data_IF_272824259035
#
_entry.id   IF_272824259035
#
_cell.length_a   1.000
_cell.length_b   1.000
_cell.length_c   1.000
_cell.angle_alpha   90.00
_cell.angle_beta   90.00
_cell.angle_gamma   90.00
#
_symmetry.space_group_name_H-M   'P 1'
#
loop_
_entity.id
_entity.type
_entity.pdbx_description
1 polymer ?
#
# COMPACT_ATOMS: atom_id res chain seq x y z
N UNK A 1 10.53 -8.71 -3.18
CA UNK A 1 9.17 -8.99 -3.10
C UNK A 1 9.04 -10.12 -4.43
N UNK A 2 8.03 -11.00 -5.10
CA UNK A 2 7.84 -11.16 -5.91
C UNK A 2 6.20 -11.19 -6.30
N UNK A 3 6.00 -11.54 -7.19
CA UNK A 3 4.43 -10.77 -7.72
C UNK A 3 3.69 -12.26 -7.35
N UNK A 4 3.72 -13.22 -6.96
CA UNK A 4 2.97 -14.11 -7.39
C UNK A 4 2.98 -14.37 -5.45
N UNK A 5 3.57 -14.15 -4.63
CA UNK A 5 3.69 -13.62 -2.99
C UNK A 5 2.43 -12.72 -2.87
N UNK A 6 2.31 -11.67 -3.86
CA UNK A 6 1.61 -10.99 -3.51
C UNK A 6 0.11 -11.38 -3.80
N UNK A 7 -0.20 -11.85 -5.04
CA UNK A 7 -1.32 -11.92 -5.65
C UNK A 7 -1.78 -13.20 -4.75
N UNK A 8 -1.25 -14.23 -4.22
CA UNK A 8 -1.62 -15.33 -3.34
C UNK A 8 -2.27 -14.75 -2.33
N UNK A 9 -1.65 -14.02 -1.46
CA UNK A 9 -1.74 -13.12 -0.11
C UNK A 9 -3.48 -12.45 -0.54
N UNK A 10 -3.28 -10.89 -1.75
CA UNK A 10 -4.51 -10.87 -1.81
C UNK A 10 -5.79 -11.45 -2.04
N UNK A 11 -5.63 -12.57 -3.03
CA UNK A 11 -6.86 -13.37 -3.31
C UNK A 11 -7.14 -14.26 -2.12
N UNK A 12 -6.83 -14.36 -0.63
CA UNK A 12 -7.27 -14.53 0.95
C UNK A 12 -8.17 -13.58 1.36
N UNK A 13 -7.99 -12.36 0.59
CA UNK A 13 -8.51 -11.12 1.38
C UNK A 13 -9.97 -10.78 0.65
N UNK A 14 -11.13 -10.51 1.33
CA UNK A 14 -12.37 -9.55 0.60
C UNK A 14 -12.06 -8.50 0.13
N UNK A 15 -12.94 -8.33 -0.86
CA UNK A 15 -12.85 -7.24 -1.68
C UNK A 15 -13.03 -5.52 -0.42
N UNK A 16 -13.63 -5.85 1.21
CA UNK A 16 -13.75 -4.73 1.65
C UNK A 16 -12.05 -4.77 2.50
N UNK A 17 -11.63 -5.83 2.89
CA UNK A 17 -9.87 -5.26 3.02
C UNK A 17 -9.14 -4.95 1.78
N UNK A 18 -9.61 -5.44 0.49
CA UNK A 18 -8.23 -4.38 -0.29
C UNK A 18 -8.98 -3.11 -0.38
N UNK A 19 -10.28 -3.18 -0.55
CA UNK A 19 -10.78 -1.53 -0.20
C UNK A 19 -9.87 -0.74 1.00
N UNK A 20 -9.55 -0.96 2.11
CA UNK A 20 -9.40 -0.48 3.28
C UNK A 20 -7.59 -0.55 3.03
N UNK A 21 -7.14 -1.43 2.12
CA UNK A 21 -5.54 -1.82 2.16
C UNK A 21 -5.23 -0.23 1.17
N UNK A 22 -5.65 -0.83 -0.19
CA UNK A 22 -5.62 0.30 -1.06
C UNK A 22 -5.77 1.73 -0.75
N UNK A 23 -6.56 2.33 0.03
CA UNK A 23 -7.02 3.26 0.76
C UNK A 23 -5.96 3.90 1.77
N UNK A 24 -5.15 2.74 2.29
CA UNK A 24 -4.12 3.02 3.09
C UNK A 24 -2.69 3.39 2.61
N UNK A 25 -2.95 3.25 1.41
CA UNK A 25 -1.61 3.36 0.62
C UNK A 25 -1.73 4.65 0.08
N UNK A 26 -2.84 5.04 -0.54
CA UNK A 26 -3.04 6.75 -0.68
C UNK A 26 -2.88 7.57 0.92
N UNK A 27 -3.60 7.17 1.93
CA UNK A 27 -3.49 7.93 2.58
C UNK A 27 -1.89 7.94 3.82
N UNK A 28 -1.48 7.22 3.25
CA UNK A 28 0.22 7.29 3.87
C UNK A 28 1.06 8.22 2.99
N UNK A 29 0.41 7.55 1.39
CA UNK A 29 1.19 8.70 0.70
C UNK A 29 1.12 10.01 0.64
N UNK A 30 0.08 10.40 1.02
CA UNK A 30 -0.77 11.99 1.40
C UNK A 30 0.17 12.63 2.06
N UNK A 31 0.36 11.59 3.39
CA UNK A 31 1.07 12.54 4.46
C UNK A 31 2.57 13.04 4.24
N UNK A 32 3.29 11.84 3.96
CA UNK A 32 4.67 11.22 3.73
C UNK A 32 4.77 13.06 2.62
N UNK A 33 3.67 12.86 1.73
CA UNK A 33 4.14 14.15 0.49
C UNK A 33 4.07 15.39 1.42
N UNK A 34 2.58 15.67 2.33
CA UNK A 34 2.50 16.70 3.34
C UNK A 34 3.57 17.12 4.21
N UNK A 35 3.78 16.07 4.77
CA UNK A 35 5.53 16.08 5.95
C UNK A 35 6.40 16.32 5.24
N UNK A 36 6.74 16.71 3.85
CA UNK A 36 8.07 17.01 3.09
C UNK A 36 9.03 16.07 3.53
N UNK A 37 9.08 14.56 3.88
CA UNK A 37 9.67 13.54 4.29
C UNK A 37 10.17 12.82 2.80
N UNK A 38 9.21 12.81 1.83
CA UNK A 38 10.23 12.54 0.35
C UNK A 38 11.02 13.68 -0.36
N UNK A 39 11.96 13.24 0.09
CA UNK A 39 13.35 13.83 -0.50
C UNK A 39 13.02 14.01 -2.52
N UNK A 40 13.23 15.17 -3.13
CA UNK A 40 12.19 15.29 -4.44
C UNK A 40 12.65 14.34 -5.38
N UNK A 41 13.87 13.79 -5.14
CA UNK A 41 13.76 12.30 -6.27
C UNK A 41 13.22 11.01 -5.88
N UNK A 42 12.85 10.85 -4.58
CA UNK A 42 11.88 9.57 -4.46
C UNK A 42 10.29 10.15 -4.51
N UNK A 43 10.06 11.35 -4.65
CA UNK A 43 8.16 11.96 -4.58
C UNK A 43 7.76 11.55 -6.13
N UNK A 44 9.08 11.62 -7.24
CA UNK A 44 8.34 12.13 -8.46
C UNK A 44 7.76 10.09 -8.92
N UNK A 45 8.41 9.27 -8.59
CA UNK A 45 8.46 7.76 -9.05
C UNK A 45 6.81 7.62 -7.93
N UNK A 46 6.65 7.51 -6.56
CA UNK A 46 5.54 7.76 -6.15
C UNK A 46 4.34 8.56 -6.27
N UNK A 47 4.67 10.05 -7.32
CA UNK A 47 3.74 10.88 -7.61
C UNK A 47 2.95 10.53 -9.02
N UNK A 48 4.21 10.06 -9.66
CA UNK A 48 3.38 9.80 -11.31
C UNK A 48 2.96 8.25 -11.14
N UNK A 49 2.66 7.70 -9.98
CA UNK A 49 1.91 6.58 -10.15
C UNK A 49 0.78 6.50 -9.40
N UNK A 50 1.14 7.05 -7.77
CA UNK A 50 -0.36 7.00 -6.84
C UNK A 50 -1.13 8.30 -7.36
N UNK A 51 -0.78 9.63 -8.31
CA UNK A 51 -1.83 10.40 -9.21
C UNK A 51 -2.50 9.55 -10.45
N UNK A 52 -2.25 7.96 -10.58
CA UNK A 52 -2.88 7.14 -11.47
C UNK A 52 -4.19 6.26 -10.63
N UNK A 53 -3.95 6.58 -9.29
CA UNK A 53 -5.29 5.94 -8.25
C UNK A 53 -6.09 6.91 -8.21
N UNK A 54 -7.40 7.08 -9.14
CA UNK A 54 -8.48 7.94 -8.48
C UNK A 54 -9.23 7.88 -6.82
N UNK A 55 -8.70 8.58 -6.19
CA UNK A 55 -9.76 7.90 -4.56
C UNK A 55 -11.17 8.00 -5.55
N UNK A 56 -11.86 7.47 -6.00
CA UNK A 56 -12.59 7.22 -6.72
C UNK A 56 -12.78 6.20 -7.04
N UNK A 57 -11.77 5.47 -7.63
CA UNK A 57 -11.26 4.39 -8.18
C UNK A 57 -11.08 3.07 -7.13
N UNK A 58 -10.52 3.56 -6.15
CA UNK A 58 -9.89 3.08 -5.02
C UNK A 58 -10.81 2.88 -3.69
N UNK A 59 -11.78 3.70 -3.62
CA UNK A 59 -13.10 3.65 -2.85
C UNK A 59 -14.29 2.70 -2.97
N UNK A 60 -14.22 2.69 -4.43
CA UNK A 60 -15.72 1.25 -5.01
C UNK A 60 -14.49 0.25 -5.44
N UNK A 61 -13.17 0.32 -5.63
CA UNK A 61 -12.25 -0.85 -6.33
C UNK A 61 -13.15 -1.30 -8.10
N UNK A 62 -14.02 -0.14 -8.49
CA UNK A 62 -14.59 -0.76 -9.53
C UNK A 62 -14.11 -0.63 -10.99
N UNK A 63 -13.67 -2.23 -11.44
CA UNK A 63 -12.49 -1.86 -12.22
C UNK A 63 -11.39 -2.06 -12.27
N UNK A 64 -10.87 -2.14 -10.52
CA UNK A 64 -9.46 -1.92 -10.38
C UNK A 64 -8.78 -3.22 -10.41
N UNK A 65 -7.63 -3.57 -11.11
CA UNK A 65 -7.22 -4.85 -11.28
C UNK A 65 -5.88 -4.79 -10.62
N UNK A 66 -6.04 -6.12 -9.32
CA UNK A 66 -4.82 -5.89 -8.47
C UNK A 66 -3.96 -6.30 -9.40
N UNK A 67 -4.05 -7.07 -10.10
CA UNK A 67 -2.69 -7.86 -10.73
C UNK A 67 -1.65 -6.56 -11.56
N UNK A 68 -2.36 -5.84 -12.53
CA UNK A 68 -1.92 -4.67 -13.21
C UNK A 68 -1.44 -3.72 -12.03
N UNK A 69 -2.07 -3.27 -11.06
CA UNK A 69 -1.34 -2.29 -10.03
C UNK A 69 -0.11 -3.01 -9.89
N UNK A 70 0.12 -4.55 -9.22
CA UNK A 70 0.93 -4.76 -8.20
C UNK A 70 2.32 -5.09 -9.79
N UNK A 71 2.30 -5.21 -11.12
CA UNK A 71 3.24 -5.39 -11.70
C UNK A 71 3.50 -3.99 -12.09
N UNK A 72 2.61 -2.87 -11.96
CA UNK A 72 3.32 -1.65 -12.59
C UNK A 72 4.12 -1.53 -11.16
N UNK A 73 4.08 -1.39 -9.89
CA UNK A 73 4.49 -0.91 -9.17
C UNK A 73 5.97 -1.94 -8.83
N UNK A 74 6.11 -3.24 -9.45
CA UNK A 74 7.14 -3.82 -9.18
C UNK A 74 8.19 -3.71 -10.30
N UNK A 75 7.57 -2.95 -11.63
CA UNK A 75 8.25 -2.65 -12.62
C UNK A 75 9.00 -1.30 -12.47
N UNK A 76 8.13 -0.43 -12.06
CA UNK A 76 8.78 0.95 -11.54
C UNK A 76 9.86 1.37 -10.47
N UNK A 77 8.99 0.98 -9.30
CA UNK A 77 9.76 1.22 -8.15
C UNK A 77 9.96 -0.38 -7.18
N UNK A 78 10.59 -1.24 -8.11
CA UNK A 78 10.76 -2.64 -7.51
C UNK A 78 11.47 -2.50 -6.11
N UNK A 79 12.40 -1.95 -5.88
CA UNK A 79 12.89 -1.52 -4.39
C UNK A 79 11.88 -0.62 -3.31
N UNK A 80 10.64 -0.49 -3.65
CA UNK A 80 9.46 -0.12 -3.06
C UNK A 80 8.43 -0.32 -2.54
N UNK A 81 8.41 -1.88 -3.70
CA UNK A 81 7.22 -2.37 -3.47
C UNK A 81 7.23 -3.16 -2.61
N UNK A 82 8.21 -3.36 -1.21
CA UNK A 82 7.80 -4.18 -0.06
C UNK A 82 7.44 -2.57 1.01
N UNK A 83 7.43 -1.42 1.09
CA UNK A 83 7.30 -0.81 1.66
C UNK A 83 5.30 -0.33 1.55
N UNK A 84 5.46 -0.26 0.31
CA UNK A 84 4.05 -0.22 -0.12
C UNK A 84 2.88 -0.93 0.04
N UNK A 85 3.62 -2.09 -0.10
CA UNK A 85 2.88 -3.70 0.30
C UNK A 85 2.22 -3.63 2.00
N UNK A 86 3.56 -2.71 2.59
CA UNK A 86 3.54 -3.01 4.23
C UNK A 86 2.37 -1.66 4.24
N UNK A 87 2.18 -0.82 3.73
CA UNK A 87 1.13 -0.02 3.79
C UNK A 87 -0.44 -0.37 3.59
N UNK A 88 -0.55 -1.35 2.57
CA UNK A 88 -1.39 -1.99 2.18
C UNK A 88 -2.30 -3.02 3.29
N UNK A 89 -1.08 -3.25 3.75
CA UNK A 89 -1.16 -4.10 5.14
C UNK A 89 -1.51 -3.42 6.58
N UNK A 90 -1.50 -2.07 6.56
CA UNK A 90 -1.80 -1.52 8.12
C UNK A 90 -3.18 -1.37 7.41
N UNK A 91 -3.91 -0.94 6.61
CA UNK A 91 -5.38 -0.70 5.93
C UNK A 91 -6.12 -2.25 6.31
N UNK A 92 -5.43 -3.09 5.57
CA UNK A 92 -6.28 -4.17 6.36
C UNK A 92 -6.41 -4.37 7.84
N UNK A 93 -5.10 -4.37 8.46
CA UNK A 93 -5.26 -4.83 9.39
C UNK A 93 -6.07 -3.96 10.29
N UNK A 94 -6.40 -2.42 10.54
CA UNK A 94 -6.48 -1.63 11.20
C UNK A 94 -8.03 -2.33 10.88
N UNK A 95 -8.30 -1.90 9.42
CA UNK A 95 -9.84 -2.78 9.56
C UNK A 95 -9.97 -3.63 11.02
N UNK A 96 -9.55 -4.25 11.31
CA UNK A 96 -10.03 -5.10 12.35
C UNK A 96 -9.23 -4.72 13.56
N UNK A 97 -8.17 -3.50 13.38
CA UNK A 97 -7.85 -3.14 14.97
C UNK A 97 -7.74 -1.32 14.68
N UNK A 98 -9.06 -0.73 14.60
CA UNK A 98 -9.40 0.58 14.26
C UNK A 98 -9.08 1.64 15.23
N UNK A 99 -8.49 1.22 16.57
CA UNK A 99 -8.25 2.24 17.41
C UNK A 99 -6.77 1.98 17.61
N UNK A 100 -5.77 1.09 16.74
CA UNK A 100 -4.51 1.39 16.44
C UNK A 100 -4.13 2.20 15.37
N UNK A 101 -3.05 3.39 15.95
CA UNK A 101 -2.40 4.39 14.73
C UNK A 101 -1.85 3.67 13.86
N UNK A 102 -1.99 4.40 12.53
CA UNK A 102 -1.15 3.56 11.53
C UNK A 102 0.42 3.08 11.44
N UNK A 103 0.97 4.04 12.76
CA UNK A 103 2.32 4.13 12.57
C UNK A 103 2.68 3.01 13.66
N UNK A 104 2.28 3.20 14.33
CA UNK A 104 2.58 1.86 15.29
C UNK A 104 2.06 0.53 14.99
N UNK A 105 1.23 0.19 14.06
CA UNK A 105 1.00 -1.30 13.20
C UNK A 105 2.21 -0.84 12.10
N UNK A 106 2.82 -0.05 11.90
CA UNK A 106 3.42 0.03 10.65
C UNK A 106 5.28 -0.65 11.28
N UNK A 107 5.22 0.14 12.40
CA UNK A 107 6.05 -0.72 12.98
C UNK A 107 6.42 -2.32 13.37
N UNK A 108 5.74 -2.23 14.08
CA UNK A 108 4.85 -3.83 14.48
C UNK A 108 5.22 -4.63 13.12
N UNK A 109 4.99 -4.29 11.93
CA UNK A 109 4.99 -5.13 10.43
C UNK A 109 6.43 -4.98 10.41
N UNK A 110 7.52 -4.48 10.63
CA UNK A 110 8.61 -3.62 10.22
C UNK A 110 9.26 -4.81 11.01
N UNK A 111 9.10 -4.77 12.38
CA UNK A 111 9.73 -5.72 14.12
C UNK A 111 9.25 -7.46 13.50
N UNK A 112 8.08 -7.70 13.13
CA UNK A 112 7.68 -9.05 12.55
C UNK A 112 8.61 -9.83 11.46
N UNK A 113 8.51 -9.04 10.30
CA UNK A 113 9.83 -9.16 8.80
C UNK A 113 11.57 -9.72 9.75
N UNK A 114 11.69 -8.97 10.49
CA UNK A 114 13.22 -9.01 11.43
C UNK A 114 13.34 -10.39 11.97
N UNK A 115 12.58 -10.97 12.88
CA UNK A 115 12.27 -11.76 13.51
C UNK A 115 12.21 -13.39 12.80
N UNK A 116 12.31 -13.20 11.54
CA UNK A 116 12.27 -14.47 10.54
C UNK A 116 13.33 -14.31 9.34
#
# INVERSE_FOLDING_TARGET
>A
MKINKIMSYLDTLTIEEKKHGYTKILDLFFQLLKQRYLKEVESIAFAIFLHKLPDSLVKDLVGFEDKLFWDEVLDIIPEKAEIIFKWFMVGVVQMNRPEDDSIKIMEELIDNDIAK
#
